data_IF_014396837982
#
_entry.id   IF_014396837982
#
_cell.length_a   1.000
_cell.length_b   1.000
_cell.length_c   1.000
_cell.angle_alpha   90.00
_cell.angle_beta   90.00
_cell.angle_gamma   90.00
#
_symmetry.space_group_name_H-M   'P 1'
#
loop_
_entity.id
_entity.type
_entity.pdbx_description
1 polymer ?
#
# COMPACT_ATOMS: atom_id res chain seq x y z
N UNK A 1 19.80 -9.08 -21.61
CA UNK A 1 21.25 -8.33 -21.18
C UNK A 1 20.93 -6.75 -21.35
N UNK A 2 20.94 -6.45 -22.62
CA UNK A 2 20.77 -4.57 -22.61
C UNK A 2 19.81 -4.30 -22.18
N UNK A 3 18.42 -4.89 -21.88
CA UNK A 3 17.23 -4.08 -21.32
C UNK A 3 17.14 -4.08 -20.08
N UNK A 4 18.12 -4.68 -18.92
CA UNK A 4 18.52 -4.47 -17.70
C UNK A 4 19.31 -3.38 -17.46
N UNK A 5 20.02 -3.39 -18.18
CA UNK A 5 20.90 -2.05 -18.15
C UNK A 5 20.87 -1.14 -18.42
N UNK A 6 19.79 -0.43 -19.33
CA UNK A 6 18.78 0.37 -19.52
C UNK A 6 17.82 0.92 -18.33
N UNK A 7 17.29 -0.01 -17.49
CA UNK A 7 16.07 0.31 -16.18
C UNK A 7 17.10 0.91 -15.60
N UNK A 8 18.52 0.15 -15.31
CA UNK A 8 19.33 0.22 -13.69
C UNK A 8 19.50 1.87 -14.50
N UNK A 9 20.29 2.40 -15.70
CA UNK A 9 20.90 3.50 -15.46
C UNK A 9 19.79 4.76 -15.78
N UNK A 10 18.32 4.37 -16.15
CA UNK A 10 17.47 5.40 -15.48
C UNK A 10 16.76 5.60 -14.26
N UNK A 11 16.99 5.15 -13.27
CA UNK A 11 16.97 4.81 -12.43
C UNK A 11 17.85 5.24 -11.20
N UNK A 12 18.78 4.89 -11.72
CA UNK A 12 19.98 5.70 -11.06
C UNK A 12 20.01 7.39 -11.68
N UNK A 13 19.26 7.66 -12.49
CA UNK A 13 19.79 9.06 -13.03
C UNK A 13 18.41 10.02 -12.19
N UNK A 14 17.40 9.24 -12.24
CA UNK A 14 16.12 9.54 -11.40
C UNK A 14 16.75 9.88 -9.84
N UNK A 15 17.50 8.82 -9.40
CA UNK A 15 17.66 9.23 -8.22
C UNK A 15 18.97 10.47 -8.14
N UNK A 16 19.74 10.43 -8.74
CA UNK A 16 20.72 11.67 -8.68
C UNK A 16 19.98 12.79 -9.10
N UNK A 17 18.75 12.70 -10.06
CA UNK A 17 18.56 13.94 -10.41
C UNK A 17 17.72 14.53 -8.84
N UNK A 18 17.11 13.66 -8.25
CA UNK A 18 15.86 13.69 -7.30
C UNK A 18 16.91 14.33 -5.59
N UNK A 19 18.21 13.53 -5.56
CA UNK A 19 19.29 13.53 -4.55
C UNK A 19 19.76 15.41 -4.81
N UNK A 20 19.87 15.87 -5.97
CA UNK A 20 20.20 17.34 -6.72
C UNK A 20 19.35 17.94 -6.06
N UNK A 21 18.04 17.73 -6.11
CA UNK A 21 16.99 18.34 -5.86
C UNK A 21 16.75 19.06 -4.25
N UNK A 22 17.27 17.75 -4.01
CA UNK A 22 17.16 18.12 -2.17
C UNK A 22 18.26 18.72 -1.79
N UNK A 23 19.39 18.75 -1.98
CA UNK A 23 21.09 19.62 -1.88
C UNK A 23 20.45 20.87 -2.32
N UNK A 24 19.96 20.99 -3.62
CA UNK A 24 19.33 22.65 -3.68
C UNK A 24 18.70 23.29 -3.24
N UNK A 25 17.68 22.28 -2.67
CA UNK A 25 16.41 23.45 -1.76
C UNK A 25 17.17 23.20 -0.33
N UNK A 26 18.46 22.41 0.28
CA UNK A 26 18.57 22.85 1.40
C UNK A 26 19.84 24.18 1.21
N UNK A 27 20.08 24.65 0.21
CA UNK A 27 21.41 25.64 -0.26
C UNK A 27 22.71 24.65 -0.25
N UNK A 28 22.82 23.66 -0.42
CA UNK A 28 24.16 22.60 -0.24
C UNK A 28 24.51 22.77 -2.24
N UNK A 29 25.87 22.80 -2.20
CA UNK A 29 26.55 22.89 -3.36
C UNK A 29 27.08 21.33 -3.65
N UNK A 30 26.99 20.22 -3.21
CA UNK A 30 27.36 19.13 -3.23
C UNK A 30 26.17 17.98 -2.56
N UNK A 31 25.95 16.94 -3.54
CA UNK A 31 25.27 15.92 -3.42
C UNK A 31 26.06 14.72 -2.29
N UNK A 32 25.23 14.76 -0.96
CA UNK A 32 26.03 13.76 -0.16
C UNK A 32 24.97 12.67 0.27
N UNK A 33 25.72 11.36 0.27
CA UNK A 33 24.96 10.19 0.65
C UNK A 33 23.84 10.19 1.36
N UNK A 34 24.11 11.73 2.72
CA UNK A 34 22.32 11.36 3.22
C UNK A 34 21.29 11.70 1.77
N UNK A 35 21.54 12.93 1.08
CA UNK A 35 20.31 13.27 0.05
C UNK A 35 20.14 12.14 -0.96
N UNK A 36 21.11 11.02 -1.36
CA UNK A 36 20.94 9.79 -1.88
C UNK A 36 20.04 9.16 -1.34
N UNK A 37 20.09 8.82 0.27
CA UNK A 37 19.33 7.93 0.82
C UNK A 37 17.67 8.96 1.03
N UNK A 38 17.67 10.02 1.50
CA UNK A 38 16.58 10.68 1.01
C UNK A 38 15.95 10.50 -0.23
N UNK A 39 16.76 10.85 -1.46
CA UNK A 39 15.81 10.61 -2.42
C UNK A 39 14.85 9.21 -2.59
N UNK A 40 15.77 8.02 -2.51
CA UNK A 40 15.70 6.95 -3.08
C UNK A 40 14.36 6.74 -1.86
N UNK A 41 14.40 7.08 -0.44
CA UNK A 41 13.43 7.13 -0.15
C UNK A 41 11.97 7.60 -0.55
N UNK A 42 11.86 9.09 -0.95
CA UNK A 42 11.17 9.77 -1.70
C UNK A 42 10.53 9.28 -2.93
N UNK A 43 11.09 8.44 -3.61
CA UNK A 43 11.11 7.68 -4.74
C UNK A 43 10.38 6.52 -4.77
N UNK A 44 10.43 5.69 -3.58
CA UNK A 44 10.01 4.61 -3.26
C UNK A 44 8.36 4.79 -2.34
N UNK A 45 8.12 5.73 -1.75
CA UNK A 45 6.97 6.18 -1.32
C UNK A 45 5.85 6.83 -2.32
N UNK A 46 6.78 7.67 -3.52
CA UNK A 46 6.11 7.88 -4.86
C UNK A 46 6.01 6.59 -5.37
N UNK A 47 6.36 5.88 -6.22
CA UNK A 47 6.09 4.53 -6.33
C UNK A 47 4.83 3.64 -5.91
N UNK A 48 4.69 3.66 -4.26
CA UNK A 48 3.68 2.71 -3.39
C UNK A 48 2.82 3.69 -3.89
N UNK A 49 2.80 4.90 -3.47
CA UNK A 49 1.55 5.89 -3.97
C UNK A 49 0.61 5.89 -5.01
N UNK A 50 1.92 6.04 -5.97
CA UNK A 50 1.42 5.24 -7.72
C UNK A 50 0.78 4.31 -7.87
N UNK A 51 1.42 3.20 -6.67
CA UNK A 51 0.30 1.73 -6.71
C UNK A 51 -0.94 1.67 -6.53
N UNK A 52 -0.68 2.74 -4.94
CA UNK A 52 -2.56 2.16 -4.47
C UNK A 52 -3.09 3.11 -5.43
N UNK A 53 -2.80 4.56 -6.44
CA UNK A 53 -3.71 4.82 -7.00
C UNK A 53 -4.30 4.39 -8.30
N UNK A 54 -3.46 3.52 -8.57
CA UNK A 54 -3.60 2.51 -9.93
C UNK A 54 -4.62 1.20 -9.87
N UNK A 55 -4.64 1.23 -8.46
CA UNK A 55 -5.34 -0.31 -7.59
C UNK A 55 -6.89 -0.35 -8.94
N UNK A 56 -7.07 -1.79 -9.16
CA UNK A 56 -8.81 -1.54 -9.43
C UNK A 56 -9.49 -1.44 -8.20
N UNK A 57 -11.08 -1.16 -8.79
CA UNK A 57 -12.22 -0.58 -7.71
C UNK A 57 -12.07 -1.97 -6.78
N UNK A 58 -12.27 -3.15 -6.90
CA UNK A 58 -12.01 -4.10 -5.84
C UNK A 58 -10.60 -4.34 -4.92
N UNK A 59 -9.80 -3.83 -5.80
CA UNK A 59 -8.45 -3.41 -4.90
C UNK A 59 -8.07 -2.23 -4.18
N UNK A 60 -8.67 -0.81 -4.09
CA UNK A 60 -9.44 0.09 -3.55
C UNK A 60 -10.19 -0.51 -2.26
N UNK A 61 -11.49 -1.67 -2.85
CA UNK A 61 -12.22 -1.85 -1.37
C UNK A 61 -11.45 -2.79 -0.16
N UNK A 62 -10.66 -3.58 -0.81
CA UNK A 62 -9.46 -4.36 -0.06
C UNK A 62 -8.53 -3.70 0.49
N UNK A 63 -8.11 -2.49 0.01
CA UNK A 63 -7.23 -1.72 1.10
C UNK A 63 -8.21 -0.56 1.89
N UNK A 64 -9.36 -0.37 1.42
CA UNK A 64 -9.90 0.64 3.01
C UNK A 64 -10.47 -0.20 3.64
N UNK A 65 -10.46 -1.65 3.25
CA UNK A 65 -11.35 -2.95 4.28
C UNK A 65 -10.11 -3.28 5.44
N UNK A 66 -8.83 -3.54 4.48
CA UNK A 66 -7.76 -3.47 5.53
C UNK A 66 -7.22 -2.46 6.28
N UNK A 67 -7.16 -1.24 6.04
CA UNK A 67 -7.41 0.30 6.69
C UNK A 67 -8.09 0.60 7.81
N UNK A 68 -8.73 -0.02 7.52
CA UNK A 68 -9.91 -0.35 8.66
C UNK A 68 -10.16 -1.16 10.06
N UNK A 69 -9.46 -2.00 9.74
CA UNK A 69 -9.03 -2.94 10.93
C UNK A 69 -7.90 -2.08 11.18
N UNK A 70 -6.66 -1.77 10.55
CA UNK A 70 -5.32 -0.94 11.40
C UNK A 70 -5.44 0.05 12.32
N UNK A 71 -7.27 0.51 11.69
CA UNK A 71 -6.75 2.24 12.51
C UNK A 71 -7.78 1.55 13.80
N UNK A 72 -8.47 0.78 13.77
CA UNK A 72 -9.11 -0.22 15.05
C UNK A 72 -8.06 -0.92 16.06
N UNK A 73 -6.75 -0.86 15.40
CA UNK A 73 -5.57 -1.57 15.90
C UNK A 73 -5.41 -3.02 16.28
N UNK A 74 -6.46 -3.54 15.14
CA UNK A 74 -6.64 -5.28 15.19
C UNK A 74 -5.89 -5.77 13.99
N UNK A 75 -4.82 -5.36 13.97
CA UNK A 75 -4.06 -6.12 12.32
C UNK A 75 -2.68 -6.83 13.89
N UNK A 76 -1.66 -7.59 13.01
CA UNK A 76 -2.46 -8.25 11.65
C UNK A 76 -3.58 -9.32 11.58
N UNK A 77 -4.10 -9.04 10.63
CA UNK A 77 -5.61 -9.12 10.40
C UNK A 77 -5.37 -10.45 9.21
N UNK A 78 -6.26 -11.48 9.24
CA UNK A 78 -6.70 -12.70 8.60
C UNK A 78 -7.80 -12.61 7.48
N UNK A 79 -7.46 -12.65 6.29
CA UNK A 79 -8.58 -12.51 5.68
C UNK A 79 -10.11 -12.95 5.56
N UNK A 80 -10.17 -13.91 6.74
CA UNK A 80 -11.80 -14.23 7.40
C UNK A 80 -11.96 -12.54 8.44
N UNK A 81 -11.12 -11.73 8.89
CA UNK A 81 -11.50 -10.48 9.57
C UNK A 81 -11.58 -9.06 8.46
N UNK A 82 -10.80 -9.17 7.45
CA UNK A 82 -11.06 -8.41 6.29
C UNK A 82 -11.84 -8.48 5.63
N UNK A 83 -12.55 -9.70 4.79
CA UNK A 83 -13.72 -9.68 4.28
C UNK A 83 -14.81 -9.59 4.37
N UNK A 84 -15.49 -9.69 5.82
CA UNK A 84 -16.56 -9.01 6.53
C UNK A 84 -16.63 -7.41 5.67
N UNK A 85 -15.48 -6.77 6.59
CA UNK A 85 -15.60 -5.44 6.35
C UNK A 85 -15.57 -4.83 4.69
N UNK A 86 -14.83 -5.57 4.06
CA UNK A 86 -14.77 -5.63 2.59
C UNK A 86 -16.13 -5.45 2.11
N UNK A 87 -17.07 -6.71 2.23
CA UNK A 87 -18.28 -6.39 1.89
C UNK A 87 -19.14 -5.58 2.50
N UNK A 88 -19.08 -5.00 3.44
CA UNK A 88 -19.99 -4.22 3.94
C UNK A 88 -19.56 -2.31 3.30
N UNK A 89 -18.52 -2.28 3.04
CA UNK A 89 -17.95 -1.16 2.10
C UNK A 89 -17.93 -1.76 0.63
N UNK A 90 -18.12 -2.80 0.10
CA UNK A 90 -18.88 -2.71 -1.29
C UNK A 90 -20.06 -2.18 -1.33
N UNK A 91 -21.04 -3.02 -0.61
CA UNK A 91 -22.37 -2.38 -0.06
C UNK A 91 -23.04 -1.31 -0.44
N UNK A 92 -22.37 -0.83 0.89
CA UNK A 92 -22.65 0.40 1.22
C UNK A 92 -21.83 1.60 -0.14
N UNK A 93 -21.05 1.13 -1.19
CA UNK A 93 -20.65 1.62 -1.88
C UNK A 93 -21.46 1.44 -3.26
N UNK A 94 -22.27 0.60 -3.52
CA UNK A 94 -23.36 -0.15 -4.33
C UNK A 94 -22.51 -0.44 -5.81
N UNK A 95 -21.41 -1.59 -4.88
CA UNK A 95 -20.36 -2.49 -6.07
C UNK A 95 -20.48 -3.84 -5.06
N UNK A 96 -20.82 -4.51 -6.05
CA UNK A 96 -21.02 -5.92 -6.08
C UNK A 96 -20.12 -6.99 -4.88
N UNK A 97 -20.21 -7.03 -4.58
CA UNK A 97 -18.45 -7.80 -3.81
C UNK A 97 -18.42 -9.31 -4.25
N UNK A 98 -16.86 -9.50 -4.22
CA UNK A 98 -16.57 -10.52 -4.63
C UNK A 98 -16.34 -11.79 -3.91
N UNK A 99 -16.36 -12.99 -4.30
CA UNK A 99 -16.31 -13.59 -3.43
C UNK A 99 -14.57 -13.52 -2.42
N UNK A 100 -15.08 -14.05 -1.41
CA UNK A 100 -13.87 -14.04 -0.42
C UNK A 100 -12.12 -14.65 -1.11
N UNK A 101 -12.06 -15.76 -2.05
CA UNK A 101 -10.79 -15.60 -2.70
C UNK A 101 -10.70 -14.83 -3.65
N UNK A 102 -11.55 -14.72 -4.37
CA UNK A 102 -11.14 -12.87 -5.25
C UNK A 102 -10.18 -11.87 -4.28
N UNK A 103 -11.26 -11.38 -3.44
CA UNK A 103 -10.90 -10.68 -2.43
C UNK A 103 -9.31 -10.74 -1.76
N UNK A 104 -9.02 -12.35 -1.56
CA UNK A 104 -7.73 -12.52 -1.05
C UNK A 104 -6.73 -12.32 -2.05
N UNK A 105 -6.94 -12.58 -3.50
CA UNK A 105 -6.00 -12.25 -4.75
C UNK A 105 -5.65 -10.72 -4.56
N UNK A 106 -6.67 -9.51 -4.59
CA UNK A 106 -6.06 -8.28 -4.09
C UNK A 106 -5.21 -7.89 -2.82
N UNK A 107 -5.80 -8.64 -1.91
CA UNK A 107 -4.82 -8.77 -0.82
C UNK A 107 -3.08 -9.13 -1.43
N UNK A 108 -3.19 -10.27 -1.93
CA UNK A 108 -1.87 -10.69 -2.55
C UNK A 108 -1.28 -9.47 -3.54
N UNK A 109 -1.94 -9.06 -4.40
CA UNK A 109 -1.41 -8.09 -5.30
C UNK A 109 -1.19 -6.29 -4.08
N UNK A 110 -1.65 -6.34 -2.86
CA UNK A 110 -1.26 -5.14 -2.14
C UNK A 110 0.06 -5.76 -1.71
N UNK A 111 0.18 -6.82 -1.15
CA UNK A 111 1.44 -7.15 -0.78
C UNK A 111 2.75 -7.05 -2.00
N UNK A 112 2.36 -7.85 -2.66
CA UNK A 112 3.46 -7.41 -4.12
C UNK A 112 3.72 -5.95 -4.48
N UNK A 113 3.03 -5.22 -4.25
CA UNK A 113 3.23 -3.67 -4.54
C UNK A 113 3.87 -2.90 -3.09
N UNK A 114 4.00 -4.21 -1.88
CA UNK A 114 4.79 -3.16 -0.61
C UNK A 114 3.50 -2.85 0.26
N UNK A 115 2.82 -2.91 0.15
CA UNK A 115 1.74 -1.86 0.61
C UNK A 115 1.64 -2.54 1.91
N UNK A 116 1.25 -3.63 1.93
CA UNK A 116 1.14 -4.80 2.66
C UNK A 116 2.39 -5.83 2.87
N UNK A 117 2.59 -6.57 4.22
CA UNK A 117 3.56 -7.30 4.44
C UNK A 117 2.35 -8.28 4.80
N UNK A 118 2.66 -9.37 3.88
CA UNK A 118 2.07 -10.68 4.48
C UNK A 118 2.98 -11.79 5.54
N UNK A 119 2.26 -12.64 6.42
CA UNK A 119 2.82 -13.31 7.48
C UNK A 119 2.11 -14.81 7.29
N UNK A 120 2.85 -15.48 6.88
CA UNK A 120 2.96 -17.28 6.88
C UNK A 120 2.56 -17.54 8.38
N UNK A 121 1.69 -18.16 8.42
CA UNK A 121 1.36 -18.49 10.21
C UNK A 121 1.02 -20.23 9.97
N UNK A 122 0.63 -21.21 10.91
CA UNK A 122 0.68 -22.76 11.02
C UNK A 122 0.84 -22.79 12.22
N UNK A 123 -0.74 -23.45 12.55
CA UNK A 123 -1.81 -23.68 13.56
C UNK A 123 -1.49 -25.44 14.26
N UNK A 124 -0.79 -25.93 13.15
CA UNK A 124 -0.39 -27.33 12.95
C UNK A 124 -1.83 -28.39 12.50
N UNK A 125 -2.25 -29.08 13.18
CA UNK A 125 -3.64 -29.72 13.29
C UNK A 125 -4.43 -29.17 13.30
N UNK A 126 -4.82 -28.53 14.51
CA UNK A 126 -5.92 -27.83 14.57
C UNK A 126 -6.59 -26.62 13.91
N UNK A 127 -5.68 -25.66 13.27
CA UNK A 127 -5.67 -24.23 12.67
C UNK A 127 -5.56 -24.33 11.38
N UNK A 128 -4.26 -24.98 10.94
CA UNK A 128 -4.10 -25.39 9.39
C UNK A 128 -2.65 -24.14 9.09
N UNK A 129 -2.55 -23.63 7.45
CA UNK A 129 -1.71 -22.95 7.29
C UNK A 129 -2.71 -21.74 6.95
N UNK A 130 -2.57 -20.56 7.04
CA UNK A 130 -3.31 -19.12 6.61
C UNK A 130 -2.41 -18.01 6.98
N UNK A 131 -2.85 -16.47 5.97
CA UNK A 131 -2.22 -15.57 6.13
C UNK A 131 -2.52 -14.76 6.99
N UNK A 132 -1.94 -13.85 7.85
CA UNK A 132 -2.16 -12.36 8.08
C UNK A 132 -1.64 -11.11 7.01
N UNK A 133 -2.05 -10.24 7.42
CA UNK A 133 -1.54 -9.14 7.18
C UNK A 133 -1.74 -7.93 7.53
N UNK A 134 -0.53 -7.16 7.35
CA UNK A 134 -0.39 -6.05 7.88
C UNK A 134 0.22 -5.05 7.43
N UNK A 135 -0.11 -3.21 7.86
CA UNK A 135 0.74 -2.46 6.50
C UNK A 135 2.19 -2.72 6.97
N UNK A 136 2.76 -2.10 5.67
CA UNK A 136 3.92 -2.04 5.84
C UNK A 136 4.42 -0.54 5.30
N UNK A 137 3.86 0.34 5.27
CA UNK A 137 3.66 1.77 4.97
C UNK A 137 3.28 2.38 5.77
N UNK A 138 3.30 3.61 6.23
CA UNK A 138 2.53 4.82 6.63
C UNK A 138 1.05 5.00 6.49
N UNK A 139 0.05 4.14 7.51
CA UNK A 139 -1.38 4.82 6.97
C UNK A 139 -1.92 6.04 7.51
N UNK A 140 -0.98 6.74 7.61
CA UNK A 140 -0.91 8.22 7.18
C UNK A 140 -1.19 8.66 5.50
N UNK A 141 -0.42 8.17 5.36
CA UNK A 141 -0.20 8.05 3.28
C UNK A 141 -1.49 7.52 2.84
N UNK A 142 -1.72 5.82 3.56
CA UNK A 142 -2.86 5.20 2.86
C UNK A 142 -3.67 6.41 2.83
N UNK A 143 -4.38 6.84 4.43
CA UNK A 143 -5.57 7.91 4.63
C UNK A 143 -5.65 8.77 3.80
N UNK A 144 -4.36 9.18 3.31
CA UNK A 144 -4.22 10.38 2.25
C UNK A 144 -4.99 10.15 0.71
N UNK A 145 -4.41 8.76 0.41
CA UNK A 145 -4.78 8.42 -1.02
C UNK A 145 -6.36 7.54 -0.72
N UNK A 146 -6.52 7.53 -0.19
CA UNK A 146 -8.00 6.52 0.34
C UNK A 146 -8.99 7.96 -0.03
N UNK A 147 -8.63 8.73 0.60
CA UNK A 147 -9.32 9.96 0.62
C UNK A 147 -9.96 10.74 -0.41
N UNK A 148 -9.05 10.45 -1.35
CA UNK A 148 -8.99 11.12 -2.46
C UNK A 148 -9.57 10.56 -3.86
N UNK A 149 -10.41 9.20 -3.43
CA UNK A 149 -10.68 7.95 -4.13
C UNK A 149 -12.09 8.43 -4.19
N UNK A 150 -12.92 8.60 -5.22
CA UNK A 150 -14.09 8.76 -5.97
C UNK A 150 -15.30 7.63 -5.89
N UNK A 151 -16.60 7.07 -5.53
CA UNK A 151 -17.21 6.80 -5.32
C UNK A 151 -17.08 5.39 -4.58
N UNK A 152 -16.05 5.47 -3.52
CA UNK A 152 -16.76 4.52 -2.31
C UNK A 152 -16.77 5.36 -1.35
N UNK A 153 -17.72 4.38 -0.52
CA UNK A 153 -18.08 5.12 1.03
C UNK A 153 -16.97 4.65 2.02
N UNK A 154 -15.98 5.71 2.37
CA UNK A 154 -15.54 5.49 3.39
C UNK A 154 -15.88 5.11 4.94
N UNK A 155 -15.72 4.22 5.59
CA UNK A 155 -15.94 4.02 7.49
C UNK A 155 -15.19 5.38 7.70
N UNK A 156 -15.84 5.60 9.14
CA UNK A 156 -15.76 7.11 9.65
C UNK A 156 -14.53 7.35 9.96
N UNK A 157 -13.95 5.88 10.49
CA UNK A 157 -12.27 6.27 11.05
C UNK A 157 -11.47 6.16 10.35
N UNK A 158 -12.02 5.84 8.93
CA UNK A 158 -11.02 6.72 8.08
C UNK A 158 -10.96 7.83 7.43
N UNK A 159 -12.20 8.79 7.42
CA UNK A 159 -12.90 9.66 7.24
C UNK A 159 -12.01 11.10 8.23
N UNK A 160 -11.42 10.57 9.51
CA UNK A 160 -11.02 11.08 10.40
C UNK A 160 -9.33 11.28 10.21
N UNK A 161 -9.25 10.45 9.17
CA UNK A 161 -7.40 10.98 8.90
C UNK A 161 -7.02 11.18 7.33
N UNK A 162 -8.55 11.03 6.50
CA UNK A 162 -8.28 11.45 5.07
C UNK A 162 -8.28 13.37 4.52
#
# INVERSE_FOLDING_TARGET
>A
IAAQDTGSARQGLKLMYKAGELARAAGDTAITENYVHQAQAQLEQGEIEHGMRELTRHGHLSLVAALHLALENTTPARVRDIYPRYRTIAEQSSIDPLVRRRMHDHLADLAMLGILERHSRNEGRSGGQYYEYDFNVDLELVCQVVGDLEGLVLPEGVLQYA
#
